data_IF_165074009672
#
_entry.id   IF_165074009672
#
_cell.length_a   1.000
_cell.length_b   1.000
_cell.length_c   1.000
_cell.angle_alpha   90.00
_cell.angle_beta   90.00
_cell.angle_gamma   90.00
#
_symmetry.space_group_name_H-M   'P 1'
#
loop_
_entity.id
_entity.type
_entity.pdbx_description
1 polymer ?
#
# COMPACT_ATOMS: atom_id res chain seq x y z
N UNK A 1 -11.65 -11.87 19.45
CA UNK A 1 -10.69 -12.82 18.47
C UNK A 1 -11.94 -13.54 17.33
N UNK A 2 -11.71 -13.93 16.36
CA UNK A 2 -12.47 -14.89 15.87
C UNK A 2 -12.82 -16.13 16.01
N UNK A 3 -13.33 -16.48 17.44
CA UNK A 3 -12.90 -18.09 17.70
C UNK A 3 -13.70 -19.20 17.51
N UNK A 4 -15.41 -17.83 17.58
CA UNK A 4 -16.51 -18.52 17.07
C UNK A 4 -16.54 -18.74 15.99
N UNK A 5 -16.17 -17.98 14.88
CA UNK A 5 -16.08 -18.18 13.81
C UNK A 5 -15.09 -19.46 13.13
N UNK A 6 -14.21 -19.60 13.36
CA UNK A 6 -13.15 -20.78 13.55
C UNK A 6 -14.10 -22.04 14.16
N UNK A 7 -15.10 -22.26 14.99
CA UNK A 7 -15.41 -23.00 15.42
C UNK A 7 -16.83 -23.71 14.59
N UNK A 8 -17.42 -22.57 14.31
CA UNK A 8 -18.38 -22.63 13.09
C UNK A 8 -17.75 -23.27 11.83
N UNK A 9 -16.56 -22.96 11.42
CA UNK A 9 -16.20 -23.77 10.08
C UNK A 9 -15.17 -24.61 10.38
N UNK A 10 -14.56 -25.04 11.37
CA UNK A 10 -13.94 -26.06 11.77
C UNK A 10 -14.69 -26.64 13.15
N UNK A 11 -15.36 -28.14 12.98
CA UNK A 11 -15.59 -28.62 14.98
C UNK A 11 -14.86 -28.69 15.64
N UNK A 12 -13.33 -29.00 15.00
CA UNK A 12 -12.31 -29.81 15.67
C UNK A 12 -11.97 -28.63 17.01
N UNK A 13 -12.16 -27.03 16.37
CA UNK A 13 -11.70 -25.78 17.08
C UNK A 13 -12.38 -26.37 18.79
N UNK A 14 -13.65 -26.41 18.45
CA UNK A 14 -14.42 -26.45 19.88
C UNK A 14 -13.67 -27.84 21.03
N UNK A 15 -12.93 -28.35 21.11
CA UNK A 15 -12.23 -29.06 22.00
C UNK A 15 -10.53 -28.26 22.20
N UNK A 16 -10.33 -27.19 21.12
CA UNK A 16 -8.78 -26.33 21.65
C UNK A 16 -9.00 -25.52 22.57
N UNK A 17 -7.54 -25.40 23.28
CA UNK A 17 -7.66 -24.35 23.75
C UNK A 17 -6.58 -23.39 23.06
N UNK A 18 -7.14 -22.07 23.49
CA UNK A 18 -6.13 -20.98 22.77
C UNK A 18 -5.17 -20.43 23.61
N UNK A 19 -3.92 -20.68 23.54
CA UNK A 19 -2.51 -20.69 23.81
C UNK A 19 -2.10 -19.11 23.75
N UNK A 20 -2.25 -18.73 22.93
CA UNK A 20 -2.04 -17.17 22.48
C UNK A 20 -2.67 -16.69 21.22
N UNK A 21 -2.83 -15.54 21.25
CA UNK A 21 -4.03 -14.65 20.33
C UNK A 21 -3.29 -13.10 20.47
N UNK A 22 -2.88 -12.58 19.08
CA UNK A 22 -2.99 -11.11 19.18
C UNK A 22 -3.98 -10.87 18.29
N UNK A 23 -4.47 -9.39 18.61
CA UNK A 23 -5.15 -8.49 17.62
C UNK A 23 -4.55 -7.22 16.97
N UNK A 24 -4.48 -7.17 15.76
CA UNK A 24 -3.69 -6.16 15.30
C UNK A 24 -4.96 -5.05 14.41
N UNK A 25 -4.84 -3.68 14.83
CA UNK A 25 -6.07 -3.31 14.24
C UNK A 25 -5.50 -2.04 13.86
N UNK A 26 -5.01 -1.66 12.15
CA UNK A 26 -4.17 -0.36 11.60
C UNK A 26 -5.60 0.42 10.79
N UNK A 27 -6.13 1.57 11.53
CA UNK A 27 -7.51 2.37 10.85
C UNK A 27 -7.16 2.67 9.44
N UNK A 28 -5.71 3.24 9.29
CA UNK A 28 -5.44 3.69 7.80
C UNK A 28 -4.47 2.80 7.44
N UNK A 29 -4.74 1.55 7.14
CA UNK A 29 -4.15 1.05 6.47
C UNK A 29 -3.89 0.28 4.70
N UNK A 30 -4.48 0.96 4.30
CA UNK A 30 -4.62 0.98 2.96
C UNK A 30 -5.66 1.50 2.66
N UNK A 31 -5.23 2.38 1.33
CA UNK A 31 -6.39 3.44 0.93
C UNK A 31 -7.91 2.53 -0.01
N UNK A 32 -8.83 3.21 0.45
CA UNK A 32 -10.44 2.72 0.16
C UNK A 32 -10.17 2.78 -1.64
N UNK A 33 -10.82 1.33 -2.02
CA UNK A 33 -10.25 1.17 -2.91
C UNK A 33 -11.82 1.79 -3.99
N UNK A 34 -12.29 2.65 -3.29
CA UNK A 34 -13.40 3.43 -4.62
C UNK A 34 -12.76 4.25 -5.10
N UNK A 35 -13.74 4.78 -6.08
CA UNK A 35 -13.66 4.71 -7.78
C UNK A 35 -12.88 6.97 -7.57
N UNK A 36 -13.80 7.55 -6.54
CA UNK A 36 -13.63 8.65 -5.96
C UNK A 36 -11.96 8.96 -5.47
N UNK A 37 -11.27 7.65 -4.55
CA UNK A 37 -10.10 7.77 -4.07
C UNK A 37 -9.35 7.49 -5.30
N UNK A 38 -9.41 6.45 -6.50
CA UNK A 38 -8.86 6.14 -7.61
C UNK A 38 -8.31 7.60 -7.98
N UNK A 39 -9.32 8.41 -8.57
CA UNK A 39 -9.19 9.43 -9.01
C UNK A 39 -8.36 10.76 -8.59
N UNK A 40 -7.97 10.57 -6.99
CA UNK A 40 -7.03 11.62 -6.42
C UNK A 40 -6.09 10.72 -6.11
N UNK A 41 -5.55 9.80 -6.54
CA UNK A 41 -4.15 9.73 -6.43
C UNK A 41 -3.32 10.59 -7.17
N UNK A 42 -2.01 10.82 -6.48
CA UNK A 42 -1.34 11.77 -6.99
C UNK A 42 0.20 10.52 -8.01
N UNK A 43 0.51 11.07 -9.25
CA UNK A 43 1.21 10.39 -9.86
C UNK A 43 2.96 10.61 -9.15
N UNK A 44 3.62 10.04 -9.68
CA UNK A 44 5.21 9.78 -9.29
C UNK A 44 5.81 11.49 -9.11
N UNK A 45 5.77 12.05 -9.94
CA UNK A 45 6.45 13.86 -10.56
C UNK A 45 5.99 14.32 -9.72
N UNK A 46 6.17 15.33 -8.61
CA UNK A 46 5.54 16.25 -8.15
C UNK A 46 5.76 17.77 -8.65
N UNK A 47 5.34 18.81 -8.56
CA UNK A 47 5.65 20.02 -9.22
C UNK A 47 6.78 20.63 -8.64
N UNK A 48 7.02 20.10 -7.55
CA UNK A 48 8.36 20.90 -6.62
C UNK A 48 9.64 19.87 -7.31
N UNK A 49 10.44 20.33 -7.64
CA UNK A 49 11.75 20.12 -8.63
C UNK A 49 12.63 19.20 -7.50
N UNK A 50 13.41 17.82 -7.24
CA UNK A 50 13.80 16.88 -6.73
C UNK A 50 12.74 16.46 -5.69
N UNK A 51 11.38 16.55 -5.52
CA UNK A 51 10.16 15.97 -4.63
C UNK A 51 9.61 14.95 -5.91
N UNK A 52 9.88 13.60 -5.08
CA UNK A 52 9.16 12.66 -6.45
C UNK A 52 8.18 11.72 -5.03
N UNK A 53 7.21 11.27 -4.84
CA UNK A 53 6.14 10.31 -4.63
C UNK A 53 5.90 8.79 -4.67
N UNK A 54 6.39 8.23 -3.67
CA UNK A 54 6.41 6.71 -3.74
C UNK A 54 5.21 6.00 -2.49
N UNK A 55 4.53 5.13 -2.89
CA UNK A 55 3.52 3.99 -2.03
C UNK A 55 2.74 3.39 -2.98
N UNK A 56 1.70 2.49 -2.68
CA UNK A 56 0.64 2.11 -3.20
C UNK A 56 -0.62 2.93 -3.41
N UNK A 57 -0.77 4.20 -2.62
CA UNK A 57 -1.18 4.96 -2.48
C UNK A 57 -1.53 6.19 -3.92
N UNK A 58 -0.50 5.69 -4.18
CA UNK A 58 0.25 6.78 -5.45
C UNK A 58 -0.45 6.13 -6.72
N UNK A 59 -0.50 7.14 -8.13
CA UNK A 59 -1.29 6.34 -9.33
C UNK A 59 -0.09 5.13 -10.04
N UNK A 60 -0.38 4.18 -9.73
CA UNK A 60 0.30 3.15 -9.94
C UNK A 60 -0.54 2.46 -11.27
N UNK A 61 -1.88 2.34 -11.77
CA UNK A 61 -2.91 1.80 -12.42
C UNK A 61 -3.30 0.27 -11.72
N UNK A 62 -3.06 0.32 -10.48
CA UNK A 62 -2.97 -0.95 -9.18
C UNK A 62 -3.67 -0.69 -8.39
N UNK A 63 -4.32 -1.69 -7.65
CA UNK A 63 -4.88 -1.39 -6.00
C UNK A 63 -3.92 -1.02 -5.27
N UNK A 64 -4.22 -0.35 -4.38
CA UNK A 64 -3.05 -0.58 -2.87
C UNK A 64 -3.28 -1.83 -2.41
N UNK A 65 -1.76 -2.67 -3.35
CA UNK A 65 -0.87 -3.62 -2.76
C UNK A 65 0.49 -3.81 -2.83
N UNK A 66 1.27 -4.53 -1.86
CA UNK A 66 2.38 -4.45 -2.35
C UNK A 66 3.14 -4.51 -3.13
N UNK A 67 2.53 -4.69 -4.41
CA UNK A 67 3.16 -4.95 -5.72
C UNK A 67 2.99 -3.49 -6.44
N UNK A 68 2.10 -2.50 -5.97
CA UNK A 68 1.58 -1.37 -6.59
C UNK A 68 2.81 0.04 -5.53
N UNK A 69 2.89 -1.07 -4.25
CA UNK A 69 4.16 -0.06 -3.49
C UNK A 69 5.37 -0.13 -4.25
N UNK A 70 5.53 -1.30 -4.99
CA UNK A 70 7.38 -1.95 -5.51
C UNK A 70 6.99 -1.37 -7.04
N UNK A 71 5.91 -0.79 -7.73
CA UNK A 71 5.75 -0.48 -8.90
C UNK A 71 6.00 1.24 -8.73
N UNK A 72 5.22 1.63 -7.54
CA UNK A 72 5.29 3.42 -7.49
C UNK A 72 6.53 3.31 -7.14
N UNK A 73 7.76 3.03 -5.93
CA UNK A 73 9.17 3.07 -5.85
C UNK A 73 10.39 3.05 -7.24
N UNK A 74 9.91 2.08 -8.13
CA UNK A 74 10.43 1.89 -9.07
C UNK A 74 10.38 3.49 -10.14
N UNK A 75 8.88 3.77 -10.90
CA UNK A 75 8.86 5.21 -10.90
C UNK A 75 9.18 6.39 -10.33
N UNK A 76 9.33 6.11 -9.08
CA UNK A 76 9.76 7.87 -8.23
C UNK A 76 11.02 7.31 -8.45
N UNK A 77 12.18 6.19 -8.31
CA UNK A 77 13.35 6.41 -8.67
C UNK A 77 13.67 6.90 -10.11
N UNK A 78 13.04 6.17 -11.23
CA UNK A 78 13.25 6.52 -12.42
C UNK A 78 13.09 8.11 -13.04
N UNK A 79 12.45 8.66 -12.43
CA UNK A 79 11.74 9.87 -12.16
C UNK A 79 12.71 11.14 -11.94
N UNK A 80 13.86 10.15 -10.54
CA UNK A 80 14.20 10.97 -9.64
C UNK A 80 15.61 11.31 -10.69
N UNK A 81 15.97 10.00 -11.05
CA UNK A 81 17.40 9.98 -11.35
C UNK A 81 17.06 10.56 -12.83
N UNK A 82 16.13 11.14 -13.67
CA UNK A 82 15.92 11.66 -14.66
C UNK A 82 16.11 13.25 -14.43
N UNK A 83 15.81 14.13 -13.14
CA UNK A 83 15.51 15.04 -13.35
C UNK A 83 16.85 15.70 -12.85
N UNK A 84 17.43 14.92 -12.07
CA UNK A 84 19.08 14.89 -11.64
C UNK A 84 20.20 15.24 -12.66
N UNK A 85 19.89 14.12 -13.86
CA UNK A 85 20.15 14.52 -15.44
C UNK A 85 20.01 15.75 -16.04
N UNK A 86 18.97 16.08 -16.00
CA UNK A 86 18.66 17.54 -16.37
C UNK A 86 20.10 18.53 -15.60
N UNK A 87 19.07 18.30 -14.54
CA UNK A 87 20.27 19.45 -13.67
C UNK A 87 21.61 19.49 -13.56
N UNK A 88 22.22 18.57 -13.98
CA UNK A 88 23.79 18.41 -14.21
C UNK A 88 24.02 18.65 -16.03
N UNK A 89 22.89 19.19 -16.32
CA UNK A 89 23.59 19.64 -17.95
C UNK A 89 23.27 21.30 -18.41
N UNK A 90 22.72 21.81 -17.19
CA UNK A 90 22.96 23.17 -17.09
C UNK A 90 23.80 23.66 -16.44
#
# INVERSE_FOLDING_TARGET
LAVDDLKAVFPAVGGATLIHGRVVTEPAAVLSPTWEWNQLRPPQVTPLPGLVLAGDWTATDWPGTMESAVRSGIAAAEAMASQFQLTNRL
#
